data_IF_554925210712
#
_entry.id   IF_554925210712
#
_cell.length_a   1.000
_cell.length_b   1.000
_cell.length_c   1.000
_cell.angle_alpha   90.00
_cell.angle_beta   90.00
_cell.angle_gamma   90.00
#
_symmetry.space_group_name_H-M   'P 1'
#
loop_
_entity.id
_entity.type
_entity.pdbx_description
1 polymer ?
#
# COMPACT_ATOMS: atom_id res chain seq x y z
N UNK A 1 -26.73 -12.78 -26.54
CA UNK A 1 -25.81 -12.05 -26.83
C UNK A 1 -24.59 -11.58 -25.92
N UNK A 2 -23.25 -11.88 -26.23
CA UNK A 2 -22.25 -11.18 -25.66
C UNK A 2 -22.33 -9.73 -25.42
N UNK A 3 -22.03 -9.44 -24.22
CA UNK A 3 -21.94 -8.04 -23.64
C UNK A 3 -20.56 -7.47 -23.38
N UNK A 4 -19.77 -6.74 -23.94
CA UNK A 4 -18.50 -6.13 -23.94
C UNK A 4 -18.54 -5.05 -22.95
N UNK A 5 -18.52 -4.92 -21.89
CA UNK A 5 -18.03 -3.54 -20.95
C UNK A 5 -16.54 -3.14 -20.66
N UNK A 6 -16.60 -1.60 -21.12
CA UNK A 6 -14.99 -1.34 -20.91
C UNK A 6 -14.59 -0.75 -19.36
N UNK A 7 -13.74 -1.16 -18.64
CA UNK A 7 -13.64 -1.21 -17.05
C UNK A 7 -12.25 -1.83 -16.76
N UNK A 8 -11.99 -1.52 -15.86
CA UNK A 8 -10.16 -1.69 -15.11
C UNK A 8 -10.98 -3.10 -14.22
N UNK A 9 -10.58 -3.98 -14.05
CA UNK A 9 -10.21 -4.95 -13.45
C UNK A 9 -9.43 -4.52 -11.78
N UNK A 10 -10.17 -5.13 -11.04
CA UNK A 10 -9.47 -4.57 -9.54
C UNK A 10 -9.48 -6.10 -9.05
N UNK A 11 -8.38 -6.32 -8.82
CA UNK A 11 -7.72 -7.53 -7.61
C UNK A 11 -7.60 -6.93 -6.08
N UNK A 12 -8.17 -7.71 -5.57
CA UNK A 12 -8.37 -7.12 -3.91
C UNK A 12 -8.49 -7.68 -2.98
N UNK A 13 -8.12 -8.08 -1.58
CA UNK A 13 -9.22 -8.81 -0.31
C UNK A 13 -10.15 -8.30 0.00
N UNK A 14 -11.02 -8.95 0.36
CA UNK A 14 -13.08 -8.97 0.30
C UNK A 14 -12.84 -7.69 1.67
N UNK A 15 -11.85 -7.43 2.49
CA UNK A 15 -11.94 -6.74 3.31
C UNK A 15 -12.11 -5.24 2.81
N UNK A 16 -11.05 -5.06 1.67
CA UNK A 16 -10.53 -3.87 0.88
C UNK A 16 -12.11 -4.18 0.27
N UNK A 17 -12.75 -5.21 -0.69
CA UNK A 17 -13.68 -5.00 -1.16
C UNK A 17 -15.16 -4.79 -0.66
N UNK A 18 -15.08 -4.82 0.54
CA UNK A 18 -16.42 -4.34 1.57
C UNK A 18 -16.29 -2.80 1.84
N UNK A 19 -14.98 -2.27 1.59
CA UNK A 19 -14.42 -0.76 2.03
C UNK A 19 -14.92 -0.45 0.76
N UNK A 20 -14.82 -0.71 -0.09
CA UNK A 20 -14.53 -0.24 -1.99
C UNK A 20 -16.48 0.01 -2.20
N UNK A 21 -17.59 -1.53 -1.82
CA UNK A 21 -18.79 -1.30 -1.12
C UNK A 21 -19.16 -0.20 -0.67
N UNK A 22 -18.86 -0.12 0.39
CA UNK A 22 -19.82 1.05 1.39
C UNK A 22 -18.96 2.41 0.73
N UNK A 23 -17.78 2.54 0.12
CA UNK A 23 -17.65 3.85 -0.53
C UNK A 23 -18.48 4.04 -1.59
N UNK A 24 -19.25 2.91 -2.05
CA UNK A 24 -19.89 3.30 -3.50
C UNK A 24 -21.24 3.16 -2.97
N UNK A 25 -21.86 2.95 -1.68
CA UNK A 25 -23.08 2.73 -1.28
C UNK A 25 -23.86 4.38 -1.32
N UNK A 26 -22.77 5.41 -1.45
CA UNK A 26 -23.36 6.89 -1.00
C UNK A 26 -24.08 7.63 -2.90
N UNK A 27 -23.16 6.92 -3.84
CA UNK A 27 -23.77 7.07 -5.08
C UNK A 27 -23.55 6.04 -6.34
N UNK A 28 -23.41 4.73 -5.76
CA UNK A 28 -23.63 3.13 -7.23
C UNK A 28 -23.16 3.68 -8.04
N UNK A 29 -21.76 4.95 -8.16
CA UNK A 29 -21.16 5.03 -9.55
C UNK A 29 -19.99 4.62 -10.03
N UNK A 30 -18.79 3.59 -8.72
CA UNK A 30 -17.61 3.14 -9.22
C UNK A 30 -17.88 1.42 -9.36
N UNK A 31 -18.71 0.62 -9.01
CA UNK A 31 -18.46 -0.46 -9.26
C UNK A 31 -19.75 -0.69 -10.90
N UNK A 32 -19.35 -1.14 -11.77
CA UNK A 32 -19.80 -1.47 -12.73
C UNK A 32 -20.25 -3.23 -12.41
N UNK A 33 -19.35 -3.86 -12.27
CA UNK A 33 -19.87 -5.04 -12.04
C UNK A 33 -19.19 -5.83 -10.95
N UNK A 34 -19.36 -6.86 -9.99
CA UNK A 34 -18.98 -7.40 -8.98
C UNK A 34 -18.35 -8.86 -9.47
N UNK A 35 -17.35 -8.77 -9.95
CA UNK A 35 -17.09 -11.14 -10.36
C UNK A 35 -17.33 -11.87 -9.66
N UNK A 36 -16.45 -11.70 -8.47
CA UNK A 36 -16.17 -12.88 -7.02
C UNK A 36 -15.85 -11.35 -6.18
N UNK A 37 -15.32 -12.70 -4.96
CA UNK A 37 -15.48 -12.06 -3.50
C UNK A 37 -13.54 -10.87 -3.67
N UNK A 38 -12.76 -10.97 -4.53
CA UNK A 38 -11.85 -10.61 -4.74
C UNK A 38 -11.22 -10.16 -6.38
N UNK A 39 -12.64 -10.02 -7.33
CA UNK A 39 -12.57 -9.54 -8.16
C UNK A 39 -13.76 -8.45 -8.18
N UNK A 40 -13.10 -7.45 -8.82
CA UNK A 40 -14.71 -6.06 -9.02
C UNK A 40 -13.79 -5.22 -10.17
N UNK A 41 -15.02 -5.14 -10.97
CA UNK A 41 -14.93 -4.32 -12.43
C UNK A 41 -15.19 -2.78 -12.03
N UNK A 42 -14.53 -1.83 -11.96
CA UNK A 42 -14.70 0.08 -11.80
C UNK A 42 -14.35 0.48 -13.26
N UNK A 43 -15.45 1.68 -12.94
CA UNK A 43 -15.07 2.57 -13.82
C UNK A 43 -13.75 3.37 -14.19
N UNK A 44 -13.58 3.23 -15.27
CA UNK A 44 -11.61 3.54 -15.44
C UNK A 44 -11.90 5.59 -15.23
N UNK A 45 -12.52 6.09 -15.28
CA UNK A 45 -12.48 7.56 -14.73
C UNK A 45 -12.20 7.51 -12.99
N UNK A 46 -13.43 6.45 -12.67
CA UNK A 46 -13.45 6.50 -11.57
C UNK A 46 -12.12 5.93 -10.24
N UNK A 47 -11.02 5.43 -11.47
CA UNK A 47 -10.20 4.27 -10.33
C UNK A 47 -9.15 5.02 -9.64
N UNK A 48 -8.94 6.39 -10.28
CA UNK A 48 -7.73 7.68 -9.23
C UNK A 48 -8.72 7.90 -8.25
N UNK A 49 -10.07 8.10 -7.92
CA UNK A 49 -10.60 9.02 -6.94
C UNK A 49 -11.10 7.73 -5.85
N UNK A 50 -11.26 6.58 -6.29
CA UNK A 50 -10.91 5.11 -5.46
C UNK A 50 -9.75 4.98 -4.76
N UNK A 51 -8.88 5.14 -5.19
CA UNK A 51 -7.58 4.49 -4.60
C UNK A 51 -7.04 5.74 -4.18
N UNK A 52 -7.32 6.81 -3.75
CA UNK A 52 -7.21 8.16 -2.85
C UNK A 52 -8.59 7.78 -1.58
N UNK A 53 -9.46 7.68 -2.03
CA UNK A 53 -10.22 7.62 -0.46
C UNK A 53 -9.42 5.82 0.35
N UNK A 54 -9.24 5.15 -0.78
CA UNK A 54 -8.60 4.07 0.23
C UNK A 54 -7.23 4.35 0.75
N UNK A 55 -6.61 5.32 0.20
CA UNK A 55 -5.54 5.68 0.90
C UNK A 55 -5.29 6.55 2.18
N UNK A 56 -6.34 7.25 2.10
CA UNK A 56 -7.10 8.08 3.58
C UNK A 56 -7.44 7.18 4.07
N UNK A 57 -8.19 5.70 3.97
CA UNK A 57 -9.20 5.21 4.89
C UNK A 57 -7.75 4.16 5.21
N UNK A 58 -6.67 3.60 4.78
CA UNK A 58 -6.09 3.24 5.34
C UNK A 58 -4.63 3.57 6.01
N UNK A 59 -4.75 4.95 5.67
CA UNK A 59 -3.82 5.53 6.26
C UNK A 59 -4.47 5.70 8.01
N UNK A 60 -5.67 5.80 8.07
CA UNK A 60 -6.53 5.73 9.47
C UNK A 60 -6.81 4.52 10.06
N UNK A 61 -6.55 3.01 9.61
CA UNK A 61 -6.52 1.57 10.16
C UNK A 61 -4.83 1.66 9.72
N UNK A 62 -3.81 2.20 10.33
CA UNK A 62 -2.62 1.25 10.05
C UNK A 62 -2.90 -0.44 10.03
N UNK A 63 -3.04 -1.06 9.29
CA UNK A 63 -2.84 -2.86 9.46
C UNK A 63 -1.43 -2.64 10.01
N UNK A 64 -1.05 -3.13 11.43
CA UNK A 64 0.40 -3.54 11.63
C UNK A 64 0.53 -4.36 10.57
N UNK A 65 1.54 -3.94 10.17
CA UNK A 65 2.10 -4.40 8.83
C UNK A 65 2.96 -5.70 9.68
N UNK A 66 2.52 -6.94 10.04
CA UNK A 66 3.36 -8.02 10.72
C UNK A 66 4.29 -8.53 9.54
N UNK A 67 4.41 -8.05 8.43
CA UNK A 67 5.34 -7.93 7.55
C UNK A 67 6.62 -7.14 7.47
N UNK A 68 6.43 -6.35 8.65
CA UNK A 68 7.55 -5.11 8.50
C UNK A 68 8.39 -5.93 9.71
N UNK A 69 9.21 -7.37 8.59
CA UNK A 69 10.88 -7.69 9.13
C UNK A 69 11.71 -6.76 8.55
N UNK A 70 11.72 -5.65 9.56
CA UNK A 70 12.94 -4.89 8.86
C UNK A 70 14.28 -5.86 8.12
N UNK A 71 14.61 -5.38 6.33
CA UNK A 71 14.86 -6.33 6.56
C UNK A 71 16.65 -5.91 6.91
N UNK A 72 17.51 -5.96 7.44
CA UNK A 72 18.77 -5.89 8.18
C UNK A 72 19.94 -5.65 6.74
N UNK A 73 19.46 -4.95 5.69
CA UNK A 73 20.20 -4.57 5.17
C UNK A 73 21.21 -3.29 5.44
N UNK A 74 22.20 -3.94 5.51
CA UNK A 74 23.72 -3.36 5.24
C UNK A 74 23.74 -1.83 5.95
N UNK A 75 24.90 -1.03 6.60
CA UNK A 75 26.57 -1.26 6.38
C UNK A 75 27.34 -0.91 7.64
N UNK A 76 28.04 -1.67 8.15
CA UNK A 76 29.31 -1.86 9.08
C UNK A 76 30.19 -0.90 7.98
N UNK A 77 29.83 0.39 7.97
CA UNK A 77 30.82 1.52 7.58
C UNK A 77 32.50 1.65 8.62
N UNK A 78 33.03 0.85 8.60
CA UNK A 78 34.08 1.82 9.94
C UNK A 78 35.23 2.98 8.81
N UNK A 79 34.89 3.86 9.39
CA UNK A 79 35.90 5.06 9.33
C UNK A 79 35.79 6.37 10.17
N UNK A 80 36.50 5.64 11.25
CA UNK A 80 37.12 6.77 12.27
C UNK A 80 38.26 6.55 12.02
N UNK A 81 39.23 6.90 11.41
CA UNK A 81 40.71 7.03 11.23
C UNK A 81 40.91 8.83 11.63
N UNK A 82 41.02 9.26 12.71
CA UNK A 82 42.28 10.67 12.73
C UNK A 82 41.64 10.91 14.27
N UNK A 83 43.14 10.88 14.63
CA UNK A 83 43.48 11.88 15.93
C UNK A 83 43.76 10.91 17.22
N UNK A 84 44.91 10.47 17.63
CA UNK A 84 46.10 10.98 18.47
C UNK A 84 46.85 10.31 18.97
N UNK A 85 47.89 10.34 18.22
CA UNK A 85 48.94 10.39 18.60
C UNK A 85 49.14 10.98 20.40
N UNK A 86 49.04 10.00 21.36
CA UNK A 86 49.58 10.67 22.31
C UNK A 86 50.84 9.43 23.18
N UNK A 87 51.76 9.88 22.68
CA UNK A 87 52.77 9.77 23.54
C UNK A 87 53.14 8.69 24.14
N UNK A 88 53.82 7.97 24.18
CA UNK A 88 54.91 7.12 25.83
C UNK A 88 55.55 7.81 26.53
N UNK A 89 55.18 8.95 27.95
CA UNK A 89 56.43 8.62 28.72
C UNK A 89 55.61 8.38 30.23
N UNK A 90 55.86 7.63 31.01
CA UNK A 90 57.00 7.04 31.72
C UNK A 90 57.95 7.36 31.91
N UNK A 91 57.54 8.06 33.42
CA UNK A 91 58.30 7.52 34.72
C UNK A 91 57.35 8.49 35.80
#
# INVERSE_FOLDING_TARGET
MPRAIRGVLIECDPSIKSIIVNIDSNNHDYIIEDLDDQHVVVKENMVAALKRQLDEVGSRFPIPDSRFRPSPEHSAGTVEGDAAARRKFGL
#
